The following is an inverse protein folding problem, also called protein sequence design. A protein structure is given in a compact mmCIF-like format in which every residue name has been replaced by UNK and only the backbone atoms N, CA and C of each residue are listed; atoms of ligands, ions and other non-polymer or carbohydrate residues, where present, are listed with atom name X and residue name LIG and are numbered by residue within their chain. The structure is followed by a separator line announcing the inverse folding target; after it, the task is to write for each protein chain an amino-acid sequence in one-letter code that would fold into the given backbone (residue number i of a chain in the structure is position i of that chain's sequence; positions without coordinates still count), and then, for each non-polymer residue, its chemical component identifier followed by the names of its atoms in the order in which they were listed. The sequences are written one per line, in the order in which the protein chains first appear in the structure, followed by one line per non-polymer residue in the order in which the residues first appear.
data_IF_671351113862
#
_entry.id   IF_671351113862
#
_cell.length_a   1.000
_cell.length_b   1.000
_cell.length_c   1.000
_cell.angle_alpha   90.00
_cell.angle_beta   90.00
_cell.angle_gamma   90.00
#
_symmetry.space_group_name_H-M   'P 1'
#
loop_
_entity.id
_entity.type
_entity.pdbx_description
1 polymer ?
#
# COMPACT_ATOMS: atom_id res chain seq x y z
N UNK A 1 2.95 -24.62 -21.96
CA UNK A 1 2.68 -25.80 -21.29
C UNK A 1 2.90 -25.13 -19.61
N UNK A 2 2.28 -25.23 -18.51
CA UNK A 2 3.05 -25.21 -17.33
C UNK A 2 3.19 -26.62 -16.96
N UNK A 3 5.01 -26.26 -16.46
CA UNK A 3 5.41 -27.51 -16.15
C UNK A 3 6.16 -26.98 -14.56
N UNK A 4 6.31 -28.28 -14.03
CA UNK A 4 6.64 -27.85 -12.65
C UNK A 4 7.70 -29.32 -12.56
N UNK A 5 8.94 -29.04 -12.07
CA UNK A 5 10.15 -29.70 -11.90
C UNK A 5 11.13 -29.39 -10.67
N UNK A 6 11.56 -30.43 -9.96
CA UNK A 6 12.16 -30.07 -8.72
C UNK A 6 13.31 -30.33 -9.85
N UNK A 7 14.31 -29.33 -9.62
CA UNK A 7 15.91 -29.56 -10.17
C UNK A 7 16.96 -30.13 -8.98
N UNK A 8 17.04 -29.55 -8.04
CA UNK A 8 17.69 -30.20 -6.82
C UNK A 8 17.33 -29.98 -5.65
N UNK A 9 17.91 -30.94 -4.30
CA UNK A 9 18.25 -30.43 -2.96
C UNK A 9 19.51 -30.13 -2.63
N UNK A 10 19.71 -29.83 -1.62
CA UNK A 10 20.83 -29.45 -1.04
C UNK A 10 21.57 -30.35 -0.80
N UNK A 11 23.15 -30.69 -0.43
CA UNK A 11 23.37 -32.19 0.15
C UNK A 11 23.12 -32.11 1.44
N UNK A 12 22.68 -31.53 2.03
CA UNK A 12 22.07 -31.26 3.54
C UNK A 12 20.71 -31.96 3.82
N UNK A 13 19.85 -31.40 2.55
CA UNK A 13 18.67 -31.85 2.54
C UNK A 13 17.71 -30.76 3.26
N UNK A 14 18.61 -29.55 3.49
CA UNK A 14 17.58 -28.43 4.63
C UNK A 14 16.69 -27.27 3.38
N UNK A 15 17.56 -27.43 2.28
CA UNK A 15 16.91 -26.77 0.80
C UNK A 15 16.67 -27.29 -0.07
N UNK A 16 15.76 -26.87 -0.77
CA UNK A 16 14.98 -27.51 -2.21
C UNK A 16 15.15 -26.11 -3.01
N UNK A 17 15.76 -26.58 -4.28
CA UNK A 17 15.32 -25.63 -5.48
C UNK A 17 14.50 -26.24 -6.41
N UNK A 18 13.31 -25.30 -7.32
CA UNK A 18 12.61 -25.77 -7.56
C UNK A 18 12.26 -24.77 -8.88
N UNK A 19 12.30 -25.60 -10.45
CA UNK A 19 12.26 -24.59 -10.94
C UNK A 19 10.54 -24.79 -11.85
N UNK A 20 9.97 -23.68 -11.99
CA UNK A 20 8.85 -23.52 -12.33
C UNK A 20 8.24 -22.92 -13.79
N UNK A 21 8.07 -23.50 -14.26
CA UNK A 21 7.96 -22.83 -16.36
C UNK A 21 6.49 -22.67 -15.92
N UNK A 22 6.28 -21.14 -16.47
CA UNK A 22 5.04 -20.64 -16.58
C UNK A 22 5.30 -20.17 -18.10
N UNK A 23 5.56 -18.60 -17.71
CA UNK A 23 5.62 -18.63 -19.56
C UNK A 23 7.62 -18.04 -19.71
N UNK A 24 7.77 -17.79 -18.69
CA UNK A 24 9.39 -18.14 -18.41
C UNK A 24 9.82 -18.75 -17.16
N UNK A 25 11.20 -19.02 -17.49
CA UNK A 25 11.09 -20.20 -16.01
C UNK A 25 11.90 -19.42 -15.02
N UNK A 26 11.26 -19.73 -13.96
CA UNK A 26 11.60 -19.26 -12.21
C UNK A 26 11.90 -20.38 -11.68
N UNK A 27 12.51 -20.04 -10.72
CA UNK A 27 13.85 -20.72 -9.74
C UNK A 27 12.88 -20.05 -8.35
N UNK A 28 12.92 -21.16 -7.40
CA UNK A 28 12.33 -20.66 -5.87
C UNK A 28 12.92 -21.80 -5.49
N UNK A 29 13.47 -21.07 -4.36
CA UNK A 29 14.26 -22.05 -3.27
C UNK A 29 13.41 -22.09 -2.15
N UNK A 30 13.49 -22.92 -1.12
CA UNK A 30 12.52 -22.98 -0.28
C UNK A 30 13.33 -24.02 0.67
N UNK A 31 13.77 -23.43 2.30
CA UNK A 31 14.22 -24.10 3.48
C UNK A 31 12.79 -24.92 3.86
N UNK A 32 11.21 -24.64 3.94
CA UNK A 32 10.52 -25.03 4.46
C UNK A 32 9.58 -26.01 4.15
N UNK A 33 9.63 -26.61 2.49
CA UNK A 33 9.04 -27.60 1.59
C UNK A 33 10.10 -28.08 1.03
N UNK A 34 10.80 -29.08 1.02
CA UNK A 34 12.14 -29.49 0.48
C UNK A 34 11.75 -30.84 -0.02
N UNK A 35 10.61 -31.73 0.30
CA UNK A 35 9.90 -32.52 -0.24
C UNK A 35 8.18 -32.48 -0.32
N UNK A 36 8.20 -31.00 -1.34
CA UNK A 36 6.88 -30.73 -1.41
C UNK A 36 5.98 -32.07 -2.23
N UNK A 37 4.73 -31.88 -1.74
CA UNK A 37 3.43 -32.90 -2.37
C UNK A 37 3.16 -32.29 -3.64
N UNK A 38 2.95 -33.06 -4.93
CA UNK A 38 2.20 -32.72 -5.81
C UNK A 38 1.22 -32.49 -5.74
N UNK A 39 0.37 -30.63 -6.18
CA UNK A 39 -0.55 -30.53 -5.74
C UNK A 39 -1.22 -29.79 -6.59
N UNK A 40 -2.81 -29.92 -7.11
CA UNK A 40 -3.66 -29.93 -8.04
C UNK A 40 -4.04 -28.14 -8.08
N UNK A 41 -3.20 -27.30 -8.63
CA UNK A 41 -4.30 -25.98 -9.23
C UNK A 41 -4.81 -25.90 -9.95
N UNK A 42 -6.16 -25.04 -10.10
CA UNK A 42 -7.09 -24.68 -11.46
C UNK A 42 -6.60 -23.53 -11.44
N UNK A 43 -5.23 -22.98 -12.21
CA UNK A 43 -5.43 -21.67 -12.66
C UNK A 43 -7.08 -21.42 -14.02
N UNK A 44 -6.46 -19.96 -14.18
CA UNK A 44 -7.77 -19.63 -15.35
C UNK A 44 -6.20 -19.70 -16.10
N UNK A 45 -6.95 -20.01 -17.62
CA UNK A 45 -6.21 -20.22 -18.77
C UNK A 45 -7.05 -19.04 -19.88
N UNK A 46 -6.47 -17.77 -20.36
CA UNK A 46 -7.04 -17.00 -20.85
C UNK A 46 -7.47 -17.30 -22.29
N UNK A 47 -6.24 -18.06 -22.90
CA UNK A 47 -6.57 -18.81 -24.22
C UNK A 47 -7.78 -19.78 -24.47
N UNK A 48 -7.61 -20.21 -23.39
CA UNK A 48 -8.85 -21.57 -23.70
C UNK A 48 -10.11 -20.81 -22.96
N UNK A 49 -9.95 -20.09 -22.00
CA UNK A 49 -11.26 -19.57 -21.20
C UNK A 49 -12.11 -20.50 -20.22
N UNK A 50 -10.86 -21.44 -19.62
CA UNK A 50 -11.18 -22.50 -19.06
C UNK A 50 -10.10 -22.53 -18.34
N UNK A 51 -10.53 -22.83 -16.88
CA UNK A 51 -9.88 -23.65 -15.80
C UNK A 51 -9.57 -24.91 -15.88
N UNK A 52 -8.08 -24.49 -16.34
CA UNK A 52 -7.11 -25.77 -16.44
C UNK A 52 -6.38 -26.76 -14.89
N UNK A 53 -6.59 -28.17 -14.75
CA UNK A 53 -5.90 -28.97 -13.83
C UNK A 53 -4.44 -28.50 -14.30
N UNK A 54 -3.56 -28.02 -13.27
CA UNK A 54 -2.30 -27.79 -13.60
C UNK A 54 -1.31 -28.22 -12.01
N UNK A 55 -0.76 -29.61 -12.30
CA UNK A 55 0.37 -30.45 -11.09
C UNK A 55 1.26 -29.28 -10.61
N UNK A 56 1.19 -28.12 -9.53
CA UNK A 56 1.92 -27.36 -8.69
C UNK A 56 2.82 -27.88 -7.61
N UNK A 57 3.78 -27.73 -7.51
CA UNK A 57 4.47 -27.91 -6.14
C UNK A 57 3.57 -27.14 -5.11
N UNK A 58 3.81 -27.72 -3.79
CA UNK A 58 3.55 -27.07 -2.81
C UNK A 58 3.86 -25.46 -2.26
N UNK A 59 5.52 -25.65 -2.31
CA UNK A 59 6.53 -24.25 -2.47
C UNK A 59 5.99 -23.36 -3.36
N UNK A 60 5.07 -23.54 -4.68
CA UNK A 60 4.86 -22.69 -5.52
C UNK A 60 3.46 -22.14 -5.23
N UNK A 61 2.50 -22.61 -4.29
CA UNK A 61 1.31 -22.21 -3.89
C UNK A 61 1.85 -21.68 -2.75
N UNK A 62 2.69 -22.26 -1.83
CA UNK A 62 2.79 -20.67 -0.98
C UNK A 62 3.73 -20.21 -0.95
N UNK A 63 4.81 -19.93 -2.28
CA UNK A 63 4.99 -18.66 -2.69
C UNK A 63 3.99 -17.81 -3.06
N UNK A 64 2.80 -18.22 -3.93
CA UNK A 64 1.88 -17.06 -4.54
C UNK A 64 1.05 -16.53 -3.22
N UNK A 65 0.94 -17.58 -2.39
CA UNK A 65 -0.10 -16.91 -1.21
C UNK A 65 0.74 -15.81 -0.42
N UNK A 66 1.77 -16.03 -0.38
CA UNK A 66 2.91 -15.43 0.60
C UNK A 66 2.57 -13.63 -0.45
N UNK A 67 3.16 -14.10 -1.49
CA UNK A 67 3.30 -12.39 -2.79
C UNK A 67 2.22 -11.95 -2.42
N UNK A 68 1.08 -12.67 -2.21
CA UNK A 68 -0.30 -11.94 -2.25
C UNK A 68 -0.22 -10.63 -1.00
N UNK A 69 0.54 -10.67 -0.36
CA UNK A 69 0.53 -9.30 1.02
C UNK A 69 1.63 -8.36 0.19
N UNK A 70 2.01 -8.61 -0.52
CA UNK A 70 3.04 -7.38 -1.16
C UNK A 70 1.87 -6.41 -2.03
N UNK A 71 0.51 -7.53 -2.72
CA UNK A 71 -0.21 -6.36 -3.33
C UNK A 71 -1.12 -5.48 -2.58
N UNK A 72 -1.43 -5.66 -0.73
CA UNK A 72 -2.21 -5.27 -0.39
C UNK A 72 -1.22 -4.13 0.23
N UNK A 73 0.32 -4.05 0.33
CA UNK A 73 0.82 -2.69 0.12
C UNK A 73 0.29 -1.54 -1.01
N UNK A 74 -0.11 -2.11 -2.12
CA UNK A 74 -0.53 -1.36 -3.31
C UNK A 74 -1.88 -0.45 -2.70
N UNK A 75 -2.69 -1.08 -1.78
CA UNK A 75 -3.90 -0.50 -1.91
C UNK A 75 -3.35 1.05 -0.41
N UNK A 76 -2.13 0.75 0.13
CA UNK A 76 -1.64 2.20 0.48
C UNK A 76 -1.38 3.74 -0.68
N UNK A 77 -0.68 2.95 -1.47
CA UNK A 77 -0.41 4.04 -3.22
C UNK A 77 -1.71 4.34 -4.15
N UNK A 78 -2.52 3.76 -3.79
CA UNK A 78 -4.15 3.90 -4.56
C UNK A 78 -4.80 5.26 -3.50
N UNK A 79 -4.77 4.77 -2.50
CA UNK A 79 -4.93 5.98 -1.24
C UNK A 79 -4.08 7.16 -0.65
N UNK A 80 -2.87 7.39 -1.57
CA UNK A 80 -1.94 8.20 -0.87
C UNK A 80 -2.76 9.42 -0.59
N UNK A 81 -2.37 10.05 0.47
CA UNK A 81 -2.95 11.75 0.45
C UNK A 81 -1.51 12.26 0.39
N UNK A 82 -1.51 13.09 -0.75
CA UNK A 82 -0.61 14.01 -1.74
C UNK A 82 -0.19 15.45 -0.93
N UNK A 83 0.76 15.55 -0.35
CA UNK A 83 0.87 16.95 0.03
C UNK A 83 2.00 17.59 -0.63
N UNK A 84 1.45 19.23 -0.91
CA UNK A 84 2.46 19.47 -1.70
C UNK A 84 3.91 20.25 -1.29
N UNK A 85 3.80 19.72 0.03
CA UNK A 85 5.17 19.98 0.96
C UNK A 85 6.44 19.89 0.25
N UNK A 86 7.79 20.34 0.85
CA UNK A 86 8.80 19.96 0.13
C UNK A 86 9.23 19.85 1.66
N UNK A 87 8.77 20.06 2.18
CA UNK A 87 9.07 19.12 3.77
C UNK A 87 9.05 17.58 3.56
N UNK A 88 9.98 16.61 3.60
CA UNK A 88 10.12 15.33 3.94
C UNK A 88 9.14 14.65 4.67
N UNK A 89 9.45 15.65 5.76
CA UNK A 89 8.56 14.82 7.36
C UNK A 89 7.58 14.62 7.41
N UNK A 90 7.41 15.72 6.56
CA UNK A 90 5.55 15.88 6.50
C UNK A 90 4.65 14.80 5.41
N UNK A 91 5.71 14.39 4.79
CA UNK A 91 5.03 13.29 3.83
C UNK A 91 5.20 11.71 4.55
N UNK A 92 6.00 11.48 5.43
CA UNK A 92 6.41 10.89 6.40
C UNK A 92 5.47 10.31 7.16
N UNK A 93 5.01 11.53 7.89
CA UNK A 93 3.37 11.60 8.57
C UNK A 93 2.47 10.84 7.83
N UNK A 94 2.07 11.40 7.14
CA UNK A 94 0.98 11.32 5.59
C UNK A 94 0.64 10.20 5.39
N UNK A 95 1.91 9.47 5.12
CA UNK A 95 1.87 7.94 4.36
C UNK A 95 1.96 7.11 5.90
N UNK A 96 2.48 7.33 7.05
CA UNK A 96 1.81 6.54 8.63
C UNK A 96 0.55 6.53 8.60
N UNK A 97 -0.10 7.54 8.58
CA UNK A 97 -1.58 7.88 9.02
C UNK A 97 -2.31 7.09 7.45
N UNK A 98 -1.68 7.21 6.43
CA UNK A 98 -2.05 6.17 5.42
C UNK A 98 -2.44 4.43 5.65
N UNK A 99 -0.80 4.57 5.71
CA UNK A 99 -0.57 2.83 6.22
C UNK A 99 -1.71 1.99 7.25
N UNK A 100 -1.69 3.22 8.15
CA UNK A 100 -2.33 2.88 9.55
C UNK A 100 -3.96 3.03 9.15
N UNK A 101 -4.51 3.50 8.43
CA UNK A 101 -6.26 3.48 8.17
C UNK A 101 -6.20 2.70 6.95
N UNK A 102 -5.04 1.69 5.89
CA UNK A 102 -5.26 0.76 5.01
C UNK A 102 -5.30 -0.30 6.13
N UNK A 103 -4.37 -0.37 7.14
CA UNK A 103 -4.45 -1.72 7.87
C UNK A 103 -6.13 -1.71 8.70
N UNK A 104 -6.28 -1.02 9.21
CA UNK A 104 -7.62 -0.64 10.12
C UNK A 104 -8.79 -1.22 8.72
N UNK A 105 -8.74 -0.84 7.85
CA UNK A 105 -9.79 -1.33 6.48
C UNK A 105 -9.95 -2.65 6.79
N UNK A 106 -8.31 -3.15 6.20
CA UNK A 106 -8.01 -4.75 6.03
C UNK A 106 -8.67 -5.56 7.16
N UNK A 107 -8.02 -5.20 8.78
CA UNK A 107 -9.21 -5.72 9.75
C UNK A 107 -10.63 -5.40 9.65
N UNK A 108 -11.30 -4.06 9.37
CA UNK A 108 -12.62 -4.45 9.64
C UNK A 108 -13.37 -5.14 8.46
N UNK A 109 -12.60 -5.42 7.40
CA UNK A 109 -12.75 -6.40 6.22
C UNK A 109 -12.76 -7.80 6.79
N UNK A 110 -11.89 -8.09 7.82
CA UNK A 110 -11.90 -9.96 8.10
C UNK A 110 -12.80 -9.71 9.30
N UNK A 111 -13.23 -9.07 10.06
CA UNK A 111 -14.57 -8.48 11.12
C UNK A 111 -15.44 -8.80 10.98
N UNK A 112 -16.10 -7.95 9.45
CA UNK A 112 -16.89 -7.99 8.99
C UNK A 112 -17.38 -9.69 8.49
N UNK A 113 -16.64 -10.13 7.73
CA UNK A 113 -16.56 -11.47 7.31
C UNK A 113 -16.54 -12.66 8.60
N UNK A 114 -15.84 -12.30 9.83
CA UNK A 114 -16.25 -13.18 10.42
C UNK A 114 -17.92 -12.92 10.53
N UNK A 115 -18.55 -12.46 11.32
CA UNK A 115 -19.66 -11.55 11.62
C UNK A 115 -20.57 -11.89 10.63
N UNK A 116 -20.19 -12.09 9.30
CA UNK A 116 -21.26 -12.83 8.33
C UNK A 116 -21.88 -11.75 7.62
N UNK A 117 -21.56 -10.58 7.52
CA UNK A 117 -22.03 -9.60 6.82
C UNK A 117 -22.06 -9.64 5.41
N UNK A 118 -22.90 -9.43 4.77
CA UNK A 118 -22.87 -9.13 2.84
C UNK A 118 -21.56 -8.49 2.81
N UNK A 119 -20.91 -8.67 1.37
CA UNK A 119 -20.20 -7.60 0.94
C UNK A 119 -20.68 -6.31 0.17
N UNK A 120 -22.05 -5.85 0.26
CA UNK A 120 -22.61 -4.86 0.13
C UNK A 120 -22.53 -4.23 1.41
N UNK A 121 -22.96 -4.71 2.52
CA UNK A 121 -23.08 -3.75 3.12
C UNK A 121 -21.61 -3.05 4.37
N UNK A 122 -20.63 -3.83 3.43
CA UNK A 122 -18.86 -3.33 3.46
C UNK A 122 -18.72 -1.95 3.25
N UNK A 123 -17.63 -1.42 3.65
CA UNK A 123 -17.40 -0.13 3.47
C UNK A 123 -16.14 -0.70 2.61
N UNK A 124 -16.13 0.19 1.49
CA UNK A 124 -15.03 0.18 0.53
C UNK A 124 -13.94 1.12 1.09
N UNK A 125 -12.79 1.30 0.51
CA UNK A 125 -11.37 2.08 1.00
C UNK A 125 -11.75 3.29 1.33
N UNK A 126 -12.40 3.97 0.38
CA UNK A 126 -12.31 5.40 0.43
C UNK A 126 -14.00 6.18 1.24
N UNK A 127 -14.89 5.22 1.39
CA UNK A 127 -15.80 5.02 2.16
C UNK A 127 -15.15 5.09 3.87
N UNK A 128 -14.72 4.23 3.88
CA UNK A 128 -13.88 3.69 5.36
C UNK A 128 -13.34 5.10 5.49
N UNK A 129 -12.75 5.75 5.03
CA UNK A 129 -11.33 6.48 5.05
C UNK A 129 -12.21 7.77 5.45
N UNK A 130 -12.84 8.31 4.63
CA UNK A 130 -14.07 9.36 4.76
C UNK A 130 -14.92 9.35 5.88
N UNK A 131 -15.16 7.93 6.41
CA UNK A 131 -15.85 8.25 7.70
C UNK A 131 -14.85 8.53 8.85
N UNK A 132 -13.89 8.25 9.26
CA UNK A 132 -12.56 7.97 9.63
C UNK A 132 -12.27 9.07 9.62
N UNK A 133 -12.14 10.27 8.83
CA UNK A 133 -12.05 12.01 8.70
C UNK A 133 -13.25 12.53 8.95
N UNK A 134 -14.58 11.88 8.97
CA UNK A 134 -15.72 12.59 9.89
C UNK A 134 -15.57 12.39 11.42
N UNK A 135 -15.50 11.10 11.58
CA UNK A 135 -15.43 11.35 13.25
C UNK A 135 -14.01 11.80 13.81
N UNK A 136 -13.34 11.84 13.09
CA UNK A 136 -12.28 12.78 13.66
C UNK A 136 -12.66 14.24 13.67
N UNK A 137 -13.16 14.95 12.62
CA UNK A 137 -13.51 16.06 12.74
C UNK A 137 -14.63 16.43 13.51
N UNK A 138 -15.64 15.40 13.66
CA UNK A 138 -16.69 15.58 15.29
C UNK A 138 -16.22 15.56 16.31
N UNK A 139 -15.40 14.92 16.35
CA UNK A 139 -14.42 14.98 18.01
C UNK A 139 -13.57 16.59 18.08
N UNK A 140 -13.19 17.26 16.97
CA UNK A 140 -12.86 18.59 17.03
C UNK A 140 -13.43 19.78 17.38
N UNK A 141 -14.88 19.59 17.09
CA UNK A 141 -16.12 20.44 17.23
C UNK A 141 -15.31 21.14 18.27
N UNK A 142 -14.87 22.68 18.97
CA UNK A 142 -14.96 23.37 19.67
C UNK A 142 -15.94 23.73 19.64
N UNK A 143 -15.86 23.76 21.10
CA UNK A 143 -16.86 24.49 22.13
C UNK A 143 -16.71 25.80 21.20
N UNK A 144 -17.14 26.59 20.71
CA UNK A 144 -17.32 27.73 19.77
C UNK A 144 -15.92 29.15 20.29
N UNK A 145 -14.67 28.19 19.74
CA UNK A 145 -13.65 29.28 20.37
C UNK A 145 -13.82 30.11 19.28
N UNK A 146 -14.25 31.23 19.46
CA UNK A 146 -14.45 32.56 19.18
C UNK A 146 -13.07 33.18 18.46
N UNK A 147 -12.81 32.85 17.00
CA UNK A 147 -12.06 33.23 16.57
C UNK A 147 -12.18 34.72 16.31
N UNK A 148 -11.43 35.73 17.34
CA UNK A 148 -11.96 37.09 17.29
C UNK A 148 -10.14 37.61 17.42
N UNK A 149 -9.94 37.79 16.03
CA UNK A 149 -9.29 39.08 16.38
C UNK A 149 -9.52 40.23 17.06
N UNK A 150 -9.30 40.72 18.10
CA UNK A 150 -9.72 42.08 18.02
C UNK A 150 -9.69 43.30 17.28
N UNK A 151 -10.36 43.63 16.36
CA UNK A 151 -10.58 44.35 15.37
C UNK A 151 -10.48 45.72 16.58
N UNK A 152 -9.74 46.38 17.10
CA UNK A 152 -9.95 47.59 17.57
C UNK A 152 -8.32 48.02 17.75
N UNK A 153 -8.06 48.85 16.89
CA UNK A 153 -6.87 49.44 16.75
C UNK A 153 -6.93 50.36 15.46
N UNK A 154 -6.83 51.44 15.02
CA UNK A 154 -7.28 52.37 14.48
C UNK A 154 -5.86 52.07 12.82
N UNK A 155 -6.58 52.02 11.84
CA UNK A 155 -5.73 52.04 10.74
C UNK A 155 -4.45 52.78 10.33
N UNK A 156 -3.25 52.24 10.14
CA UNK A 156 -1.80 53.00 9.99
C UNK A 156 -2.05 53.29 8.15
N UNK A 157 -1.88 54.62 8.18
CA UNK A 157 -1.87 55.42 6.94
C UNK A 157 -0.89 54.29 5.54
N UNK A 158 -1.19 54.61 4.41
CA UNK A 158 -0.24 54.05 3.58
C UNK A 158 1.39 54.54 3.66
N UNK A 159 2.08 53.01 3.97
CA UNK A 159 3.38 53.50 4.00
C UNK A 159 4.11 53.13 2.73
N UNK A 160 4.96 53.84 1.59
CA UNK A 160 5.46 53.78 0.95
C UNK A 160 6.08 52.67 0.10
N UNK A 161 6.17 52.14 -1.29
CA UNK A 161 6.69 51.22 -1.48
C UNK A 161 8.20 51.02 -1.29
N UNK A 162 8.51 50.27 -0.90
CA UNK A 162 9.69 49.43 -0.86
C UNK A 162 10.58 49.41 -2.66
N UNK A 163 11.86 49.91 -2.71
CA UNK A 163 12.41 49.18 -3.75
C UNK A 163 12.48 48.07 -3.89
N UNK A 164 12.96 47.36 -4.68
CA UNK A 164 13.11 46.29 -5.24
C UNK A 164 14.88 45.94 -5.03
N UNK A 165 15.20 45.53 -4.45
CA UNK A 165 16.52 45.07 -3.97
C UNK A 165 17.08 43.87 -4.83
N UNK A 166 18.03 44.32 -5.86
CA UNK A 166 18.73 43.74 -6.52
C UNK A 166 19.66 42.89 -6.52
N UNK A 167 19.63 41.80 -6.43
CA UNK A 167 20.89 40.64 -5.55
C UNK A 167 21.70 41.00 -6.77
N UNK A 168 22.64 41.74 -6.58
CA UNK A 168 24.02 41.39 -7.75
C UNK A 168 24.98 40.55 -7.14
N UNK A 169 25.11 38.98 -7.89
CA UNK A 169 25.77 38.12 -7.89
C UNK A 169 27.07 38.83 -8.33
N UNK A 170 28.16 38.10 -7.38
CA UNK A 170 29.40 38.48 -7.53
C UNK A 170 30.03 37.10 -8.77
N UNK A 171 30.79 38.25 -9.80
CA UNK A 171 31.18 37.26 -11.39
C UNK A 171 31.95 36.60 -10.66
N UNK A 172 32.16 34.96 -10.85
CA UNK A 172 33.24 34.31 -10.58
C UNK A 172 34.61 35.01 -11.01
N UNK A 173 36.00 35.42 -10.78
CA UNK A 173 36.90 35.64 -11.74
C UNK A 173 37.88 34.71 -12.05
N UNK A 174 38.49 34.77 -13.03
CA UNK A 174 38.89 33.85 -13.94
C UNK A 174 40.50 33.50 -13.17
#
# INVERSE_FOLDING_TARGET
MQKCRKEAASRDGKVALVKWFDSRSVFIASNFVVDGTMDEVQPWDKKQGRFLKVSCLEVVKLYNDAMVGVDLNQLVSLCRTEIRSRKWILRMITHAFDLAVVNSWLEYRLDAKRANLQTKDTLDLLHFKMNVAQCLVSVHKPVAAKLGRPSMSPEPQPHTHRPRVQDARPLLEV
#
